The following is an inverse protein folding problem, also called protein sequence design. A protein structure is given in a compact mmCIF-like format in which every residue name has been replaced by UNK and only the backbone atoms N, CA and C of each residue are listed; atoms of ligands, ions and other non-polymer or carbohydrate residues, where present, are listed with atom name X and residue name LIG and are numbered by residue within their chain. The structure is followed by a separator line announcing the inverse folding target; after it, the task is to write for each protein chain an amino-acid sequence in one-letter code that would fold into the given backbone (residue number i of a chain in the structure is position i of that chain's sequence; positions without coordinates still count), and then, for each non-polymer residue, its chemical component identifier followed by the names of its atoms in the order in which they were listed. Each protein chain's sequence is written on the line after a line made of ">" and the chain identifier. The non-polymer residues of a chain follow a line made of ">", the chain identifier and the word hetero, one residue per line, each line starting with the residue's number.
data_IF_897608174100
#
_entry.id   IF_897608174100
#
_cell.length_a   1.000
_cell.length_b   1.000
_cell.length_c   1.000
_cell.angle_alpha   90.00
_cell.angle_beta   90.00
_cell.angle_gamma   90.00
#
_symmetry.space_group_name_H-M   'P 1'
#
loop_
_entity.id
_entity.type
_entity.pdbx_description
1 polymer ?
#
# COMPACT_ATOMS: atom_id res chain seq x y z
N UNK A 1 -0.74 -0.77 14.60
CA UNK A 1 -2.20 -1.86 14.20
C UNK A 1 -2.40 -0.99 12.77
N UNK A 2 -3.20 0.12 12.43
CA UNK A 2 -3.46 0.76 11.09
C UNK A 2 -2.65 0.43 9.66
N UNK A 3 -1.30 0.43 10.20
CA UNK A 3 -0.50 0.16 8.87
C UNK A 3 -0.23 -1.04 8.25
N UNK A 4 -0.52 -2.41 9.28
CA UNK A 4 -0.86 -3.44 9.53
C UNK A 4 -1.82 -3.99 7.81
N UNK A 5 -2.82 -3.00 8.66
CA UNK A 5 -4.04 -2.98 8.04
C UNK A 5 -4.32 -2.44 6.59
N UNK A 6 -3.22 -1.68 6.43
CA UNK A 6 -3.48 -0.75 5.02
C UNK A 6 -2.15 -1.83 4.02
N UNK A 7 -1.04 -2.29 5.10
CA UNK A 7 -0.45 -3.49 4.26
C UNK A 7 -1.57 -4.84 3.55
N UNK A 8 -2.28 -5.04 4.47
CA UNK A 8 -2.97 -6.08 4.12
C UNK A 8 -4.25 -5.68 3.00
N UNK A 9 -4.62 -5.07 3.42
CA UNK A 9 -5.84 -4.04 1.96
C UNK A 9 -4.93 -3.81 0.74
N UNK A 10 -3.87 -3.48 0.66
CA UNK A 10 -3.27 -3.34 -0.66
C UNK A 10 -2.77 -4.60 -0.89
N UNK A 11 -2.68 -5.49 0.06
CA UNK A 11 -1.85 -6.88 -0.22
C UNK A 11 -3.37 -7.59 -0.93
N UNK A 12 -4.45 -7.80 -0.40
CA UNK A 12 -6.03 -8.23 -0.58
C UNK A 12 -6.45 -7.52 -1.80
N UNK A 13 -6.07 -6.08 -2.21
CA UNK A 13 -6.70 -5.42 -3.39
C UNK A 13 -5.56 -6.01 -4.80
N UNK A 14 -4.08 -6.30 -4.59
CA UNK A 14 -3.51 -6.29 -5.31
C UNK A 14 -3.73 -8.11 -5.88
N UNK A 15 -3.74 -8.47 -4.42
CA UNK A 15 -3.99 -10.05 -5.08
C UNK A 15 -5.27 -10.41 -6.21
N UNK A 16 -6.34 -9.61 -5.87
CA UNK A 16 -7.66 -9.63 -6.73
C UNK A 16 -7.88 -9.39 -8.10
N UNK A 17 -6.08 -8.72 -9.12
CA UNK A 17 -6.15 -8.79 -9.80
C UNK A 17 -5.33 -9.72 -10.40
N UNK A 18 -5.08 -11.08 -9.61
CA UNK A 18 -4.18 -12.15 -10.54
C UNK A 18 -5.00 -13.07 -10.58
N UNK A 19 -5.17 -13.33 -12.18
CA UNK A 19 -6.06 -14.41 -12.75
C UNK A 19 -5.74 -15.93 -11.73
N UNK A 20 -7.01 -16.76 -11.39
CA UNK A 20 -7.42 -17.91 -10.94
C UNK A 20 -6.37 -18.77 -11.77
N UNK A 21 -6.05 -19.12 -12.47
CA UNK A 21 -5.30 -19.94 -13.31
C UNK A 21 -3.72 -19.60 -13.25
N UNK A 22 -3.39 -18.50 -12.80
CA UNK A 22 -1.67 -17.70 -13.28
C UNK A 22 -0.86 -18.98 -12.80
N UNK A 23 0.18 -19.09 -13.56
CA UNK A 23 0.89 -20.35 -13.13
C UNK A 23 2.24 -19.42 -13.19
N UNK A 24 2.40 -18.84 -11.59
CA UNK A 24 3.94 -18.41 -11.94
C UNK A 24 4.27 -17.32 -10.55
N UNK A 25 5.22 -16.68 -10.11
CA UNK A 25 5.57 -16.24 -9.02
C UNK A 25 4.39 -14.85 -8.70
N UNK A 26 3.65 -14.91 -7.78
CA UNK A 26 3.06 -13.93 -6.77
C UNK A 26 3.71 -12.67 -6.85
N UNK A 27 2.93 -11.55 -6.50
CA UNK A 27 3.96 -10.50 -5.67
C UNK A 27 3.59 -10.45 -4.36
N UNK A 28 4.30 -9.60 -3.15
CA UNK A 28 4.08 -10.05 -1.49
C UNK A 28 4.59 -9.33 -1.25
N UNK A 29 3.86 -9.15 0.20
CA UNK A 29 4.22 -7.93 0.92
C UNK A 29 2.87 -7.09 0.66
N UNK A 30 2.80 -5.86 1.43
CA UNK A 30 1.79 -4.41 1.60
C UNK A 30 2.54 -3.24 0.47
N UNK A 31 1.73 -2.28 0.60
CA UNK A 31 2.51 -1.12 0.22
C UNK A 31 3.97 -1.01 -0.47
N UNK A 32 4.03 -0.81 -1.84
CA UNK A 32 5.99 -1.01 -2.04
C UNK A 32 6.25 -2.50 -1.87
N UNK A 33 6.22 -3.28 -1.61
CA UNK A 33 6.33 -5.17 -1.28
C UNK A 33 7.11 -5.18 -0.26
N UNK A 34 6.90 -4.14 0.86
CA UNK A 34 7.23 -4.42 2.12
C UNK A 34 6.60 -5.12 2.62
N UNK A 35 7.75 -6.23 3.59
CA UNK A 35 7.16 -7.68 4.66
C UNK A 35 6.62 -6.53 6.08
N UNK A 36 7.55 -5.89 6.42
CA UNK A 36 7.05 -5.00 7.66
C UNK A 36 7.47 -3.41 7.51
N UNK A 37 6.74 -2.56 8.32
CA UNK A 37 6.71 -1.56 8.50
C UNK A 37 7.48 -0.46 6.63
N UNK A 38 7.87 0.57 6.84
CA UNK A 38 7.45 1.76 5.52
C UNK A 38 8.84 1.49 5.00
N UNK A 39 8.38 1.53 3.43
CA UNK A 39 10.03 1.40 2.66
C UNK A 39 9.86 2.64 1.93
N UNK A 40 9.10 3.07 1.07
CA UNK A 40 8.79 4.18 0.24
C UNK A 40 7.80 5.13 0.28
N UNK A 41 7.82 6.05 0.83
CA UNK A 41 6.94 6.88 0.91
C UNK A 41 6.07 7.28 -0.30
N UNK A 42 6.57 7.69 -1.22
CA UNK A 42 5.85 7.62 -2.83
C UNK A 42 4.78 6.82 -3.26
N UNK A 43 5.07 5.42 -2.86
CA UNK A 43 4.25 4.55 -3.25
C UNK A 43 3.12 4.32 -2.04
N UNK A 44 3.23 4.98 -0.75
CA UNK A 44 2.09 4.53 0.17
C UNK A 44 1.42 6.24 -0.30
N UNK A 45 1.84 7.18 -0.65
CA UNK A 45 1.12 8.61 -0.98
C UNK A 45 0.25 8.44 -2.25
N UNK A 46 1.29 7.45 -2.90
CA UNK A 46 0.27 7.02 -4.52
C UNK A 46 -0.92 6.31 -3.58
N UNK A 47 -0.80 5.06 -3.39
CA UNK A 47 -1.61 4.31 -2.60
C UNK A 47 -2.82 5.31 -1.93
N UNK A 48 -2.61 6.13 -0.97
CA UNK A 48 -3.62 6.99 0.03
C UNK A 48 -4.35 8.30 -1.32
N UNK A 49 -3.70 8.41 -2.27
CA UNK A 49 -4.51 9.20 -3.48
C UNK A 49 -5.58 8.45 -4.08
N UNK A 50 -5.54 7.15 -3.93
CA UNK A 50 -6.94 6.54 -4.90
C UNK A 50 -7.59 6.61 -4.11
N UNK A 51 -7.91 6.15 -2.79
CA UNK A 51 -9.36 5.83 -1.79
C UNK A 51 -9.04 6.91 -0.85
N UNK A 52 -8.04 6.90 -0.16
CA UNK A 52 -7.75 7.89 1.28
C UNK A 52 -7.61 7.23 2.47
N UNK A 53 -7.21 5.47 2.16
CA UNK A 53 -7.20 5.03 3.38
C UNK A 53 -6.01 4.52 3.76
N UNK A 54 -4.72 4.64 3.53
CA UNK A 54 -3.52 4.59 3.72
C UNK A 54 -2.88 5.67 4.53
N UNK A 55 -2.38 4.89 5.77
CA UNK A 55 -2.35 5.88 6.93
C UNK A 55 -0.76 6.77 7.34
N UNK A 56 -0.03 6.34 5.74
CA UNK A 56 1.08 6.89 5.41
C UNK A 56 0.99 7.61 4.87
N UNK A 57 0.31 7.38 3.35
CA UNK A 57 -0.13 8.32 2.51
C UNK A 57 -0.75 9.68 3.25
N UNK A 58 -1.69 9.56 4.19
CA UNK A 58 -2.41 10.59 5.16
C UNK A 58 -1.35 11.52 5.97
N UNK A 59 -0.32 10.70 6.35
CA UNK A 59 0.50 11.71 7.28
C UNK A 59 1.98 12.42 6.27
N UNK A 60 2.00 11.90 5.08
CA UNK A 60 2.55 12.38 3.89
C UNK A 60 2.29 13.78 3.68
N UNK A 61 0.28 13.58 3.01
CA UNK A 61 -0.55 14.43 2.76
C UNK A 61 -0.67 16.25 3.45
N UNK A 62 -0.14 15.61 5.15
CA UNK A 62 -0.46 16.53 6.31
C UNK A 62 0.82 17.52 6.39
N UNK A 63 2.28 16.79 5.57
CA UNK A 63 3.97 17.45 5.36
C UNK A 63 3.81 18.03 4.45
N UNK A 64 3.11 17.98 3.43
CA UNK A 64 3.14 18.86 1.88
C UNK A 64 2.12 20.09 2.43
N UNK A 65 0.99 19.84 2.42
CA UNK A 65 0.45 21.23 2.84
C UNK A 65 0.78 22.36 3.82
N UNK A 66 1.59 21.65 4.93
CA UNK A 66 2.97 22.69 5.59
C UNK A 66 3.74 23.64 4.76
N UNK A 67 4.05 23.32 3.75
CA UNK A 67 4.81 23.97 2.94
C UNK A 67 4.58 25.10 2.43
#
# INVERSE_FOLDING_TARGET
>A
EELRLTHERYAIERDSAIPSEHVGPRPHGGVAGTRVGVKCLHAHYANWLVDKTDVVGQWIDKRLQQG
#
